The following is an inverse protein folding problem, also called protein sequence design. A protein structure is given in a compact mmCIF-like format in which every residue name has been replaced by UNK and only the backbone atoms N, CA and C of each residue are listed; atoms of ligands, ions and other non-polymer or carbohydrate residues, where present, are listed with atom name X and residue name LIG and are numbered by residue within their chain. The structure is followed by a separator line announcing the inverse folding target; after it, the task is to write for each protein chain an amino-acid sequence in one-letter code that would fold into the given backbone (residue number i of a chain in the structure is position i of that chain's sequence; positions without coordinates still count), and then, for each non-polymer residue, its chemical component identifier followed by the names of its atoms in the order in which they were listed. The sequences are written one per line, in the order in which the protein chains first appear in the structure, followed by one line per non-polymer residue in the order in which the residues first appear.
data_IF_164086503200
#
_entry.id   IF_164086503200
#
_cell.length_a   1.000
_cell.length_b   1.000
_cell.length_c   1.000
_cell.angle_alpha   90.00
_cell.angle_beta   90.00
_cell.angle_gamma   90.00
#
_symmetry.space_group_name_H-M   'P 1'
#
loop_
_entity.id
_entity.type
_entity.pdbx_description
1 polymer ?
#
# COMPACT_ATOMS: atom_id res chain seq x y z
N UNK A 1 20.33 13.39 19.82
CA UNK A 1 19.31 12.75 19.81
C UNK A 1 18.05 13.73 19.87
N UNK A 2 17.23 13.94 18.89
CA UNK A 2 15.95 14.72 19.36
C UNK A 2 14.87 13.61 18.28
N UNK A 3 14.19 12.97 18.91
CA UNK A 3 12.91 12.27 18.58
C UNK A 3 11.91 13.58 17.97
N UNK A 4 12.03 13.61 16.29
CA UNK A 4 10.72 14.30 15.98
C UNK A 4 9.94 13.11 15.16
N UNK A 5 9.11 12.50 15.85
CA UNK A 5 8.11 12.06 15.52
C UNK A 5 6.91 12.82 15.08
N UNK A 6 6.74 13.30 14.41
CA UNK A 6 5.39 14.54 13.44
C UNK A 6 4.41 13.90 13.50
N UNK A 7 3.05 13.63 14.18
CA UNK A 7 2.16 12.99 14.22
C UNK A 7 1.12 12.85 12.98
N UNK A 8 1.79 12.20 12.10
CA UNK A 8 0.79 12.12 10.90
C UNK A 8 -0.74 11.56 10.99
N UNK A 9 -1.12 12.31 11.61
CA UNK A 9 -2.56 12.14 12.23
C UNK A 9 -3.78 12.76 11.26
N UNK A 10 -3.71 11.66 9.89
CA UNK A 10 -4.73 12.44 8.89
C UNK A 10 -6.10 12.02 9.70
N UNK A 11 -6.82 12.93 9.80
CA UNK A 11 -8.05 13.07 11.04
C UNK A 11 -9.45 12.88 10.29
N UNK A 12 -9.42 13.60 9.91
CA UNK A 12 -10.53 13.46 8.82
C UNK A 12 -11.50 12.15 7.96
N UNK A 13 -12.40 11.38 8.38
CA UNK A 13 -13.16 10.63 8.17
C UNK A 13 -13.49 10.55 6.76
N UNK A 14 -13.37 11.65 6.07
CA UNK A 14 -13.98 11.71 5.07
C UNK A 14 -13.06 11.45 3.64
N UNK A 15 -11.92 11.91 4.29
CA UNK A 15 -10.44 11.60 3.25
C UNK A 15 -10.24 10.89 2.77
N UNK A 16 -10.85 9.55 3.30
CA UNK A 16 -10.26 8.24 3.24
C UNK A 16 -10.89 7.19 2.02
N UNK A 17 -10.63 6.21 1.76
CA UNK A 17 -10.64 5.06 1.11
C UNK A 17 -9.89 3.46 1.07
N UNK A 18 -10.90 2.90 0.98
CA UNK A 18 -10.65 1.65 1.38
C UNK A 18 -10.70 0.82 0.11
N UNK A 19 -9.26 -0.06 -0.42
CA UNK A 19 -9.73 -0.74 -1.31
C UNK A 19 -9.28 -1.89 -0.69
N UNK A 20 -9.97 -2.97 -1.28
CA UNK A 20 -10.29 -4.55 -1.26
C UNK A 20 -9.19 -4.62 -2.39
N UNK A 21 -8.04 -5.69 -2.78
CA UNK A 21 -7.44 -5.90 -3.73
C UNK A 21 -7.61 -7.30 -3.60
N UNK A 22 -7.69 -8.43 -4.93
CA UNK A 22 -7.20 -9.59 -5.29
C UNK A 22 -6.69 -9.62 -6.70
N UNK A 23 -5.44 -10.04 -6.08
CA UNK A 23 -4.43 -10.75 -7.09
C UNK A 23 -3.86 -11.75 -7.46
N UNK A 24 -3.93 -12.14 -8.33
CA UNK A 24 -3.95 -13.62 -8.68
C UNK A 24 -2.12 -13.59 -9.03
N UNK A 25 -1.65 -14.31 -8.74
CA UNK A 25 0.07 -14.49 -9.08
C UNK A 25 -0.01 -15.74 -9.23
N UNK A 26 1.12 -16.12 -10.06
CA UNK A 26 1.52 -17.25 -11.08
C UNK A 26 1.73 -18.20 -10.59
N UNK A 27 1.86 -18.40 -9.31
CA UNK A 27 2.36 -19.92 -7.88
C UNK A 27 1.61 -19.64 -6.86
N UNK A 28 1.10 -20.38 -6.12
CA UNK A 28 0.81 -19.99 -4.60
C UNK A 28 1.91 -19.80 -3.43
N UNK A 29 3.49 -20.32 -4.34
CA UNK A 29 4.61 -19.65 -3.58
C UNK A 29 4.48 -18.50 -3.76
N UNK A 30 4.32 -17.68 -4.73
CA UNK A 30 4.75 -15.89 -5.14
C UNK A 30 3.89 -15.59 -4.59
N UNK A 31 2.10 -16.31 -4.47
CA UNK A 31 1.54 -15.07 -3.38
C UNK A 31 2.11 -15.36 -2.22
N UNK A 32 2.37 -16.41 -1.02
CA UNK A 32 2.81 -16.29 0.16
C UNK A 32 3.94 -15.24 0.13
N UNK A 33 4.66 -15.61 -0.61
CA UNK A 33 6.10 -14.73 -1.01
C UNK A 33 5.27 -12.84 -1.01
N UNK A 34 4.90 -12.41 -1.98
CA UNK A 34 3.44 -11.15 -2.12
C UNK A 34 3.52 -10.92 -0.76
N UNK A 35 2.88 -11.88 0.22
CA UNK A 35 2.19 -11.76 1.47
C UNK A 35 3.07 -11.36 2.49
N UNK A 36 3.94 -11.80 2.79
CA UNK A 36 5.00 -12.02 3.76
C UNK A 36 6.01 -10.45 3.56
N UNK A 37 6.22 -10.31 1.96
CA UNK A 37 6.45 -8.90 1.96
C UNK A 37 5.13 -7.65 2.39
N UNK A 38 4.07 -7.48 1.94
CA UNK A 38 2.81 -7.03 1.66
C UNK A 38 2.50 -6.85 3.13
N UNK A 39 2.55 -7.72 4.04
CA UNK A 39 2.42 -7.56 5.72
C UNK A 39 2.97 -6.29 6.36
N UNK A 40 3.91 -5.55 5.57
CA UNK A 40 4.52 -4.82 6.35
C UNK A 40 4.40 -3.42 5.65
N UNK A 41 3.07 -3.31 4.48
CA UNK A 41 2.97 -2.01 4.40
C UNK A 41 2.13 -1.25 5.25
N UNK A 42 2.47 0.16 5.13
CA UNK A 42 2.15 0.91 6.26
C UNK A 42 0.74 1.13 6.08
N UNK A 43 -0.32 1.02 5.25
CA UNK A 43 -1.30 1.29 4.71
C UNK A 43 -2.44 0.32 4.96
N UNK A 44 -1.55 -1.33 5.05
CA UNK A 44 -2.25 -2.32 5.06
C UNK A 44 -3.41 -2.76 6.29
N UNK A 45 -4.05 -2.30 6.16
CA UNK A 45 -5.09 -3.11 7.36
C UNK A 45 -5.64 -4.64 7.72
N UNK A 46 -5.70 -5.30 6.59
CA UNK A 46 -5.51 -6.90 6.91
C UNK A 46 -5.19 -7.42 5.42
N UNK A 47 -4.60 -8.43 5.56
CA UNK A 47 -4.43 -9.49 4.26
C UNK A 47 -4.81 -10.91 4.41
N UNK A 48 -4.46 -11.61 3.10
CA UNK A 48 -4.99 -13.81 3.21
C UNK A 48 -4.55 -13.70 2.30
N UNK A 49 -3.88 -15.14 2.02
CA UNK A 49 -3.90 -15.91 1.14
C UNK A 49 -5.05 -17.01 0.98
N UNK A 50 -5.47 -17.67 -0.26
CA UNK A 50 -5.79 -18.39 -0.45
C UNK A 50 -5.54 -19.34 -2.02
N UNK A 51 -4.65 -20.06 -2.02
CA UNK A 51 -4.06 -20.79 -3.44
C UNK A 51 -3.06 -19.97 -3.50
N UNK A 52 -3.47 -19.64 -4.74
CA UNK A 52 -2.68 -18.57 -5.61
C UNK A 52 -2.83 -16.88 -5.37
N UNK A 53 -4.33 -16.97 -5.11
CA UNK A 53 -4.46 -15.88 -4.82
C UNK A 53 -4.19 -15.08 -3.41
N UNK A 54 -3.68 -13.36 -3.52
CA UNK A 54 -3.31 -12.60 -2.68
C UNK A 54 -4.69 -11.53 -2.38
N UNK A 55 -4.81 -11.54 -0.90
CA UNK A 55 -6.21 -10.62 -0.86
C UNK A 55 -5.36 -9.36 0.20
N UNK A 56 -5.64 -8.46 0.30
CA UNK A 56 -4.89 -7.39 0.41
C UNK A 56 -6.31 -6.01 0.44
N UNK A 57 -6.12 -5.56 2.15
CA UNK A 57 -7.50 -4.66 2.50
C UNK A 57 -6.46 -3.29 3.01
N UNK A 58 -6.62 -2.26 2.03
CA UNK A 58 -5.66 -1.25 2.54
C UNK A 58 -6.59 0.41 2.86
N UNK A 59 -6.09 1.00 3.72
CA UNK A 59 -6.86 2.62 3.82
C UNK A 59 -5.60 3.38 2.95
N UNK A 60 -5.93 4.47 2.49
CA UNK A 60 -5.07 5.60 1.83
C UNK A 60 -5.99 6.80 2.04
N UNK A 61 -5.26 8.09 2.18
CA UNK A 61 -6.02 9.49 1.33
C UNK A 61 -6.93 9.00 0.27
N UNK A 62 -7.81 9.90 0.06
CA UNK A 62 -9.22 9.97 -1.27
C UNK A 62 -8.14 10.58 -2.07
N UNK A 63 -7.10 11.61 -2.31
CA UNK A 63 -6.53 12.48 -3.41
C UNK A 63 -5.59 10.98 -3.65
N UNK A 64 -5.25 9.78 -3.17
CA UNK A 64 -4.48 8.65 -3.58
C UNK A 64 -5.36 7.48 -4.27
N UNK A 65 -6.56 7.78 -4.40
CA UNK A 65 -7.48 6.65 -5.69
C UNK A 65 -6.56 6.18 -6.60
N UNK A 66 -5.64 6.95 -7.71
CA UNK A 66 -4.58 6.58 -8.51
C UNK A 66 -3.84 5.60 -7.93
N UNK A 67 -3.44 5.27 -6.81
CA UNK A 67 -2.71 4.56 -6.32
C UNK A 67 -3.18 3.01 -6.21
N UNK A 68 -4.52 3.07 -6.39
CA UNK A 68 -5.11 1.28 -6.34
C UNK A 68 -5.69 1.11 -8.22
N UNK A 69 -5.66 2.30 -9.13
CA UNK A 69 -5.77 2.19 -10.02
C UNK A 69 -4.59 1.44 -10.76
N UNK A 70 -3.25 1.92 -10.29
CA UNK A 70 -2.50 1.52 -10.85
C UNK A 70 -2.02 0.03 -11.09
N UNK A 71 -1.83 -0.88 -9.91
CA UNK A 71 -2.18 -2.03 -9.67
C UNK A 71 -3.15 -3.04 -10.16
N UNK A 72 -4.32 -2.62 -10.68
CA UNK A 72 -4.91 -3.35 -11.65
C UNK A 72 -4.71 -2.74 -13.23
N UNK A 73 -3.80 -1.71 -13.29
CA UNK A 73 -3.88 -1.80 -14.86
C UNK A 73 -2.02 -2.09 -15.27
N UNK A 74 -1.88 -2.56 -14.07
CA UNK A 74 0.15 -2.70 -14.21
C UNK A 74 -0.33 -3.92 -13.08
N UNK A 75 -0.62 -4.98 -13.14
CA UNK A 75 -0.41 -6.10 -12.16
C UNK A 75 0.83 -6.75 -12.44
N UNK A 76 1.26 -6.33 -12.99
CA UNK A 76 3.22 -6.72 -13.77
C UNK A 76 4.02 -6.15 -12.35
N UNK A 77 3.60 -4.71 -11.65
CA UNK A 77 3.93 -4.04 -10.88
C UNK A 77 4.18 -5.12 -9.28
N UNK A 78 3.43 -5.58 -9.15
CA UNK A 78 3.07 -6.99 -8.47
C UNK A 78 3.90 -7.77 -8.40
N UNK A 79 4.07 -8.31 -9.71
CA UNK A 79 4.69 -10.00 -10.02
C UNK A 79 2.68 -10.83 -10.20
N UNK A 80 2.25 -9.99 -10.40
CA UNK A 80 1.09 -10.81 -10.39
C UNK A 80 0.58 -11.26 -11.79
N UNK A 81 -0.68 -12.05 -12.41
CA UNK A 81 -1.07 -12.21 -13.76
C UNK A 81 -2.35 -11.18 -13.80
N UNK A 82 -3.22 -11.04 -12.79
CA UNK A 82 -3.86 -10.41 -12.81
C UNK A 82 -4.41 -9.40 -11.37
N UNK A 83 -4.62 -8.35 -11.24
CA UNK A 83 -5.42 -7.65 -10.21
C UNK A 83 -6.40 -7.08 -10.51
N UNK A 84 -7.50 -7.00 -9.40
CA UNK A 84 -9.02 -6.39 -9.39
C UNK A 84 -8.57 -6.03 -7.80
N UNK A 85 -9.70 -4.34 -8.65
CA UNK A 85 -9.61 -3.45 -6.93
C UNK A 85 -11.48 -3.26 -6.45
N UNK A 86 -11.47 -3.18 -5.34
CA UNK A 86 -12.91 -2.73 -5.15
C UNK A 86 -12.79 -1.65 -4.16
N UNK A 87 -13.60 -0.09 -4.64
CA UNK A 87 -13.08 0.72 -3.75
C UNK A 87 -14.33 1.36 -2.90
N UNK A 88 -14.34 1.23 -1.21
CA UNK A 88 -15.36 1.87 -0.93
C UNK A 88 -14.86 3.34 -0.02
N UNK A 89 -15.73 4.34 -0.79
CA UNK A 89 -15.73 5.52 -0.62
C UNK A 89 -16.17 6.25 0.90
N UNK A 90 -17.01 5.46 1.74
CA UNK A 90 -17.31 5.31 2.75
C UNK A 90 -16.76 4.12 3.66
N UNK A 91 -15.79 4.40 4.64
CA UNK A 91 -15.44 3.44 5.80
C UNK A 91 -15.97 3.69 7.03
N UNK A 92 -16.83 2.69 7.18
CA UNK A 92 -17.59 2.85 8.49
C UNK A 92 -16.66 2.01 9.95
N UNK A 93 -15.42 1.32 9.43
CA UNK A 93 -14.78 0.92 10.74
C UNK A 93 -13.45 0.65 9.90
N UNK A 94 -11.94 1.11 10.30
CA UNK A 94 -11.97 1.62 11.67
C UNK A 94 -12.31 2.96 11.49
N UNK A 95 -12.68 3.84 12.39
CA UNK A 95 -13.07 5.26 12.73
C UNK A 95 -11.90 6.29 12.50
N UNK A 96 -10.57 5.56 12.68
CA UNK A 96 -9.44 6.38 12.63
C UNK A 96 -8.25 4.81 11.98
N UNK A 97 -7.02 5.32 11.47
CA UNK A 97 -6.32 4.76 10.76
C UNK A 97 -5.12 5.21 10.85
N UNK A 98 -4.34 4.76 11.70
CA UNK A 98 -2.81 5.02 11.82
C UNK A 98 -2.05 4.40 10.66
N UNK A 99 -0.65 5.23 9.82
CA UNK A 99 0.01 4.59 9.53
C UNK A 99 0.69 3.55 10.12
N UNK A 100 0.92 2.13 9.55
CA UNK A 100 2.07 0.91 10.48
C UNK A 100 3.20 1.33 9.94
N UNK A 101 4.17 2.09 10.49
CA UNK A 101 5.61 2.72 10.09
C UNK A 101 6.22 1.45 11.15
N UNK A 102 7.61 1.09 9.90
CA UNK A 102 8.33 1.06 11.14
C UNK A 102 9.14 1.55 11.59
N UNK A 103 10.01 0.51 12.95
CA UNK A 103 10.75 1.52 13.67
C UNK A 103 12.21 1.84 12.82
N UNK A 104 12.89 1.49 11.35
CA UNK A 104 13.53 2.00 11.06
C UNK A 104 13.14 2.02 9.78
N UNK A 105 13.38 2.68 9.10
CA UNK A 105 13.18 3.17 7.58
C UNK A 105 13.82 2.68 6.29
N UNK A 106 13.46 1.71 5.40
CA UNK A 106 14.50 1.12 4.44
C UNK A 106 14.65 2.34 3.05
N UNK A 107 15.58 1.31 2.14
CA UNK A 107 15.45 1.92 0.40
C UNK A 107 14.77 1.34 0.45
N UNK A 108 13.89 0.23 0.54
CA UNK A 108 13.06 -0.26 -0.24
C UNK A 108 11.99 -0.60 -0.06
N UNK A 109 10.31 -0.26 -0.31
CA UNK A 109 9.48 -0.36 0.12
C UNK A 109 8.82 -1.91 0.14
N UNK A 110 8.06 -2.26 0.91
CA UNK A 110 7.23 -3.49 1.54
C UNK A 110 6.80 -3.92 0.08
N UNK A 111 6.46 -3.03 -1.15
CA UNK A 111 6.42 -3.52 -2.35
C UNK A 111 7.21 -4.27 -3.19
N UNK A 112 8.55 -4.30 -2.31
CA UNK A 112 9.73 -4.22 -3.58
C UNK A 112 10.50 -3.44 -4.62
N UNK A 113 9.69 -2.56 -4.39
CA UNK A 113 9.62 -1.00 -5.34
C UNK A 113 10.92 0.00 -4.40
N UNK A 114 11.94 0.28 -5.54
CA UNK A 114 12.96 1.44 -4.70
C UNK A 114 12.00 2.79 -5.36
N UNK A 115 11.83 3.33 -4.02
CA UNK A 115 10.96 4.41 -4.49
C UNK A 115 11.68 5.69 -4.96
N UNK A 116 13.16 5.76 -5.22
CA UNK A 116 14.02 6.90 -5.31
C UNK A 116 14.35 7.01 -6.89
N UNK A 117 14.03 5.16 -8.14
CA UNK A 117 13.65 5.32 -8.87
C UNK A 117 12.55 5.03 -9.56
N UNK A 118 11.49 5.00 -8.96
CA UNK A 118 9.97 5.12 -9.30
C UNK A 118 9.83 5.82 -10.17
N UNK A 119 9.58 5.73 -11.75
CA UNK A 119 8.68 6.87 -12.82
C UNK A 119 7.48 7.52 -11.67
N UNK A 120 6.72 6.75 -11.16
CA UNK A 120 5.26 6.85 -10.54
C UNK A 120 5.92 8.57 -9.60
N UNK A 121 6.97 8.29 -9.02
CA UNK A 121 7.32 9.37 -8.07
C UNK A 121 7.01 11.03 -9.03
N UNK A 122 7.58 10.89 -10.50
CA UNK A 122 7.39 12.45 -11.26
C UNK A 122 6.01 12.47 -12.01
N UNK A 123 5.43 10.93 -12.34
CA UNK A 123 4.38 10.59 -13.44
C UNK A 123 3.10 11.54 -12.66
N UNK A 124 3.22 10.49 -11.52
CA UNK A 124 1.57 10.96 -11.04
C UNK A 124 1.70 11.68 -9.83
N UNK A 125 3.03 12.60 -9.34
CA UNK A 125 3.50 12.96 -8.07
C UNK A 125 3.37 12.18 -6.98
N UNK A 126 3.53 10.87 -6.98
CA UNK A 126 3.81 10.13 -5.93
C UNK A 126 4.57 10.03 -4.90
N UNK A 127 4.25 10.30 -3.76
CA UNK A 127 5.11 10.77 -2.61
C UNK A 127 5.87 9.70 -1.76
N UNK A 128 6.39 8.46 -2.49
CA UNK A 128 6.86 7.75 -2.21
C UNK A 128 5.99 6.47 -0.91
N UNK A 129 6.74 5.36 -0.35
CA UNK A 129 6.46 4.62 0.72
C UNK A 129 6.73 4.75 2.21
N UNK A 130 5.89 5.24 2.79
CA UNK A 130 6.31 5.83 4.52
C UNK A 130 7.06 4.84 5.32
N UNK A 131 7.26 4.13 4.93
CA UNK A 131 8.26 3.11 5.49
C UNK A 131 9.84 3.02 4.93
N UNK A 132 10.25 3.78 4.18
CA UNK A 132 11.27 4.32 3.09
C UNK A 132 11.67 5.77 3.53
N UNK A 133 13.08 5.83 3.12
CA UNK A 133 14.02 7.15 3.69
C UNK A 133 13.46 8.07 2.48
N UNK A 134 12.89 7.56 1.24
CA UNK A 134 12.38 8.67 0.34
C UNK A 134 10.77 9.16 0.04
N UNK A 135 10.45 8.83 1.29
CA UNK A 135 8.73 9.71 1.40
C UNK A 135 9.27 10.68 1.51
N UNK A 136 8.08 11.38 1.17
CA UNK A 136 8.37 13.14 0.88
C UNK A 136 6.91 13.64 1.87
N UNK A 137 6.59 14.62 2.32
CA UNK A 137 6.01 15.28 3.00
C UNK A 137 5.17 16.10 1.87
#
# INVERSE_FOLDING_TARGET
MKKHHKDDNDSSTDERILGVMVAKMPTAEKAVENTESMKNCPRLLASGIHSNVFLGVFIAPRNMEWWFALPEERPDLLGADKVSITLANQITYPEKFQLRLPDELGEISPCGTNCAKCPQMEEVGCKGCPATIHYSH
#
